data_IF_368476592625
#
_entry.id   IF_368476592625
#
_cell.length_a   1.000
_cell.length_b   1.000
_cell.length_c   1.000
_cell.angle_alpha   90.00
_cell.angle_beta   90.00
_cell.angle_gamma   90.00
#
_symmetry.space_group_name_H-M   'P 1'
#
loop_
_entity.id
_entity.type
_entity.pdbx_description
1 polymer ?
#
# COMPACT_ATOMS: atom_id res chain seq x y z
N UNK A 1 -18.30 49.75 38.03
CA UNK A 1 -18.85 49.63 36.53
C UNK A 1 -17.26 49.37 35.71
N UNK A 2 -16.59 48.30 36.51
CA UNK A 2 -16.40 47.68 35.16
C UNK A 2 -15.66 48.15 33.73
N UNK A 3 -14.83 48.24 33.75
CA UNK A 3 -13.76 47.85 32.85
C UNK A 3 -14.09 46.20 31.44
N UNK A 4 -15.28 46.16 31.11
CA UNK A 4 -15.87 45.14 30.32
C UNK A 4 -15.12 45.67 29.00
N UNK A 5 -15.04 46.36 28.52
CA UNK A 5 -14.59 47.19 26.87
C UNK A 5 -13.78 46.53 26.87
N UNK A 6 -12.54 46.61 27.77
CA UNK A 6 -10.94 45.60 27.50
C UNK A 6 -10.72 44.63 26.99
N UNK A 7 -12.00 43.73 28.01
CA UNK A 7 -11.87 41.96 27.91
C UNK A 7 -12.67 41.66 26.68
N UNK A 8 -13.37 42.32 26.41
CA UNK A 8 -13.93 41.85 24.92
C UNK A 8 -13.26 42.96 23.89
N UNK A 9 -12.48 43.21 24.16
CA UNK A 9 -11.23 43.44 22.79
C UNK A 9 -9.85 42.50 22.86
N UNK A 10 -9.51 42.23 23.62
CA UNK A 10 -8.65 41.26 23.94
C UNK A 10 -9.32 39.70 23.80
N UNK A 11 -10.01 39.43 24.16
CA UNK A 11 -10.74 38.31 23.72
C UNK A 11 -11.13 37.76 22.09
N UNK A 12 -11.47 39.15 21.33
CA UNK A 12 -11.84 38.95 20.06
C UNK A 12 -10.01 39.29 19.25
N UNK A 13 -8.90 39.60 19.91
CA UNK A 13 -7.37 39.65 19.63
C UNK A 13 -6.69 38.09 19.54
N UNK A 14 -7.03 37.89 20.61
CA UNK A 14 -6.99 36.22 20.78
C UNK A 14 -7.07 35.09 19.97
N UNK A 15 -8.69 35.31 19.65
CA UNK A 15 -9.75 34.82 18.65
C UNK A 15 -8.67 34.98 17.60
N UNK A 16 -8.46 36.13 16.70
CA UNK A 16 -7.84 36.36 15.84
C UNK A 16 -6.44 36.07 15.68
N UNK A 17 -6.02 35.80 16.42
CA UNK A 17 -4.01 35.60 16.68
C UNK A 17 -4.51 33.86 16.78
N UNK A 18 -5.21 33.16 17.31
CA UNK A 18 -5.64 31.78 17.02
C UNK A 18 -5.71 31.22 15.55
N UNK A 19 -7.06 32.20 14.82
CA UNK A 19 -7.22 31.59 13.91
C UNK A 19 -6.35 31.72 12.77
N UNK A 20 -5.28 33.03 12.82
CA UNK A 20 -3.75 33.03 12.19
C UNK A 20 -2.94 31.65 12.42
N UNK A 21 -2.93 31.46 13.42
CA UNK A 21 -2.43 30.09 13.93
C UNK A 21 -2.90 29.02 13.15
N UNK A 22 -3.96 28.66 13.11
CA UNK A 22 -5.01 28.01 12.56
C UNK A 22 -4.59 27.58 11.60
N UNK A 23 -4.97 28.97 10.57
CA UNK A 23 -4.68 28.87 9.14
C UNK A 23 -3.36 28.81 8.53
N UNK A 24 -2.14 29.25 9.26
CA UNK A 24 -1.08 29.27 8.92
C UNK A 24 0.31 28.29 9.44
N UNK A 25 -0.44 27.59 10.56
CA UNK A 25 0.63 26.83 11.43
C UNK A 25 -0.48 25.46 11.49
N UNK A 26 -0.49 24.56 10.79
CA UNK A 26 -1.39 23.31 10.84
C UNK A 26 -0.65 22.38 12.29
N UNK A 27 -2.00 22.15 12.71
CA UNK A 27 -1.68 21.16 13.42
C UNK A 27 -0.88 19.71 13.26
N UNK A 28 -0.33 19.06 13.63
CA UNK A 28 0.21 17.59 13.47
C UNK A 28 -0.98 17.17 13.24
N UNK A 29 -0.89 16.34 12.11
CA UNK A 29 -2.47 15.52 12.31
C UNK A 29 -1.48 14.09 12.95
N UNK A 30 -2.14 13.38 13.94
CA UNK A 30 -1.78 12.18 14.42
C UNK A 30 -2.03 11.20 13.26
N UNK A 31 -1.07 10.23 12.81
CA UNK A 31 -1.71 8.95 11.90
C UNK A 31 -1.91 8.03 12.68
N UNK A 32 -3.37 7.48 12.42
CA UNK A 32 -3.72 6.34 12.93
C UNK A 32 -2.91 5.32 13.21
N UNK A 33 -2.60 4.60 14.61
CA UNK A 33 -1.39 3.91 15.40
C UNK A 33 -1.42 2.66 14.26
N UNK A 34 -2.90 1.98 13.70
CA UNK A 34 -3.20 0.81 13.09
C UNK A 34 -2.71 1.02 11.78
N UNK A 35 -2.61 2.16 10.95
CA UNK A 35 -2.06 2.31 9.55
C UNK A 35 -0.71 2.82 9.61
N UNK A 36 0.19 2.92 10.51
CA UNK A 36 1.54 3.54 10.94
C UNK A 36 1.60 1.34 10.87
N UNK A 37 1.32 0.90 11.86
CA UNK A 37 1.95 -0.50 12.30
C UNK A 37 1.50 -1.03 10.81
N UNK A 38 0.46 -1.11 9.99
CA UNK A 38 0.64 -1.70 8.90
C UNK A 38 1.71 -1.64 7.42
N UNK A 39 1.99 -0.66 7.54
CA UNK A 39 3.10 0.44 6.45
C UNK A 39 4.71 0.05 7.49
N UNK A 40 4.70 -0.24 8.31
CA UNK A 40 6.33 -1.11 9.37
C UNK A 40 5.89 -2.74 8.73
N UNK A 41 4.95 -3.29 9.23
CA UNK A 41 4.62 -4.63 9.24
C UNK A 41 5.04 -4.91 7.08
N UNK A 42 4.58 -4.18 6.52
CA UNK A 42 4.73 -4.17 5.24
C UNK A 42 6.42 -3.99 4.72
N UNK A 43 7.08 -2.75 5.31
CA UNK A 43 8.47 -2.50 4.45
C UNK A 43 8.92 -3.72 5.49
N UNK A 44 9.02 -4.05 6.56
CA UNK A 44 9.98 -4.64 6.78
C UNK A 44 9.87 -6.33 6.36
N UNK A 45 8.34 -6.27 5.73
CA UNK A 45 8.06 -7.54 4.72
C UNK A 45 9.38 -7.19 3.12
N UNK A 46 9.15 -6.41 2.76
CA UNK A 46 10.00 -5.84 1.36
C UNK A 46 11.60 -5.67 1.82
N UNK A 47 11.88 -5.34 3.02
CA UNK A 47 13.08 -5.65 3.17
C UNK A 47 13.61 -7.04 3.84
N UNK A 48 12.54 -7.95 4.08
CA UNK A 48 13.22 -9.27 4.01
C UNK A 48 13.33 -9.96 2.84
N UNK A 49 12.39 -9.39 2.12
CA UNK A 49 12.71 -10.20 0.59
C UNK A 49 13.99 -9.53 -0.07
N UNK A 50 14.26 -8.68 0.13
CA UNK A 50 15.84 -8.12 -0.37
C UNK A 50 16.70 -8.93 0.69
N UNK A 51 16.90 -8.93 1.63
CA UNK A 51 17.72 -9.45 2.19
C UNK A 51 18.32 -11.06 2.65
N UNK A 52 16.77 -11.46 2.83
CA UNK A 52 16.76 -13.14 3.03
C UNK A 52 16.40 -13.77 1.86
N UNK A 53 15.66 -13.29 1.11
CA UNK A 53 15.05 -13.80 -0.38
C UNK A 53 16.21 -13.29 -1.83
N UNK A 54 17.61 -12.39 -1.16
CA UNK A 54 18.28 -12.49 -2.20
C UNK A 54 17.86 -11.68 -3.33
N UNK A 55 17.13 -10.51 -3.23
CA UNK A 55 16.29 -10.03 -4.54
C UNK A 55 16.61 -8.85 -4.87
N UNK A 56 16.91 -8.49 -5.93
CA UNK A 56 17.21 -7.32 -6.58
C UNK A 56 15.69 -6.34 -5.86
N UNK A 57 16.04 -5.35 -6.02
CA UNK A 57 15.05 -3.87 -5.83
C UNK A 57 14.12 -3.36 -6.86
N UNK A 58 14.69 -4.20 -8.36
CA UNK A 58 14.18 -4.04 -9.77
C UNK A 58 12.92 -5.36 -9.89
N UNK A 59 12.93 -6.54 -9.10
CA UNK A 59 12.19 -7.42 -9.25
C UNK A 59 11.15 -7.21 -8.37
N UNK A 60 11.07 -6.28 -7.62
CA UNK A 60 10.23 -6.17 -6.43
C UNK A 60 9.14 -4.88 -6.93
N UNK A 61 7.70 -5.25 -7.17
CA UNK A 61 7.18 -3.83 -7.32
C UNK A 61 5.92 -3.88 -6.51
N UNK A 62 5.64 -2.82 -5.91
CA UNK A 62 4.63 -2.69 -4.47
C UNK A 62 3.35 -1.79 -5.20
N UNK A 63 2.16 -1.81 -4.13
CA UNK A 63 0.98 -1.63 -4.70
C UNK A 63 0.56 -1.08 -5.90
N UNK A 64 0.79 -2.48 -6.93
CA UNK A 64 0.41 -2.07 -8.51
C UNK A 64 -1.04 -2.18 -8.51
N UNK A 65 -1.59 -0.90 -9.17
CA UNK A 65 -2.86 -0.83 -9.42
C UNK A 65 -3.16 -1.37 -10.88
N UNK A 66 -3.81 -2.25 -10.73
CA UNK A 66 -4.14 -3.02 -12.22
C UNK A 66 -5.52 -3.01 -12.19
N UNK A 67 -5.78 -2.43 -13.32
CA UNK A 67 -7.14 -2.65 -14.15
C UNK A 67 -7.95 -3.59 -14.55
N UNK A 68 -9.25 -3.79 -13.85
CA UNK A 68 -9.76 -5.03 -14.09
C UNK A 68 -10.10 -5.28 -15.61
N UNK A 69 -10.76 -5.98 -16.38
CA UNK A 69 -11.11 -6.91 -17.60
C UNK A 69 -11.87 -5.62 -18.41
N UNK A 70 -12.76 -4.91 -17.52
CA UNK A 70 -13.31 -4.05 -18.09
C UNK A 70 -12.54 -2.55 -17.70
N UNK A 71 -11.27 -2.65 -17.58
CA UNK A 71 -10.94 -1.65 -17.31
C UNK A 71 -11.65 0.10 -16.39
N UNK A 72 -12.68 -0.53 -15.62
CA UNK A 72 -13.81 -0.15 -15.01
C UNK A 72 -13.32 0.48 -13.63
N UNK A 73 -12.91 -0.22 -13.09
CA UNK A 73 -11.81 -0.15 -11.74
C UNK A 73 -10.71 -0.35 -11.88
N UNK A 74 -9.92 -0.21 -10.74
CA UNK A 74 -8.27 -0.63 -10.45
C UNK A 74 -8.49 -1.33 -8.98
N UNK A 75 -7.73 -2.83 -8.89
CA UNK A 75 -7.47 -3.00 -7.92
C UNK A 75 -5.81 -3.16 -7.46
N UNK A 76 -5.66 -3.34 -6.19
CA UNK A 76 -4.24 -3.38 -5.53
C UNK A 76 -3.63 -4.65 -5.63
N UNK A 77 -2.32 -4.97 -6.33
CA UNK A 77 -1.80 -6.26 -5.82
C UNK A 77 -0.84 -5.34 -4.79
N UNK A 78 -0.57 -5.94 -3.34
CA UNK A 78 0.02 -5.47 -2.51
C UNK A 78 1.76 -5.67 -3.23
N UNK A 79 1.90 -6.65 -3.50
CA UNK A 79 3.50 -7.19 -3.36
C UNK A 79 3.47 -7.96 -5.14
N UNK A 80 4.59 -7.57 -6.28
CA UNK A 80 4.56 -8.81 -6.98
C UNK A 80 6.20 -8.78 -6.88
N UNK A 81 6.47 -10.03 -7.20
CA UNK A 81 8.01 -10.56 -7.55
C UNK A 81 8.15 -11.30 -8.50
N UNK A 82 9.47 -10.49 -9.36
CA UNK A 82 9.79 -11.49 -10.18
C UNK A 82 10.71 -12.24 -9.76
N UNK A 83 10.87 -13.36 -10.51
CA UNK A 83 11.89 -14.43 -10.32
C UNK A 83 12.18 -15.26 -11.57
N UNK A 84 13.10 -16.05 -11.82
CA UNK A 84 13.27 -17.11 -12.25
C UNK A 84 11.92 -18.38 -12.68
N UNK A 85 11.70 -18.80 -11.62
CA UNK A 85 10.01 -19.56 -11.24
C UNK A 85 9.50 -19.12 -11.48
N UNK A 86 9.19 -17.65 -11.96
CA UNK A 86 7.44 -16.69 -12.40
C UNK A 86 7.27 -15.87 -12.03
N UNK A 87 5.83 -15.44 -11.45
CA UNK A 87 5.88 -13.87 -11.24
C UNK A 87 4.73 -14.51 -10.10
N UNK A 88 5.27 -13.86 -8.46
CA UNK A 88 4.64 -14.23 -7.64
C UNK A 88 3.56 -13.03 -7.32
N UNK A 89 2.17 -12.94 -7.48
CA UNK A 89 1.46 -11.40 -7.22
C UNK A 89 1.08 -11.99 -5.61
N UNK A 90 1.85 -10.99 -4.94
CA UNK A 90 1.52 -11.12 -3.33
C UNK A 90 0.10 -10.44 -2.30
N UNK A 91 -0.94 -10.75 -1.82
CA UNK A 91 -1.52 -10.15 -1.02
C UNK A 91 -0.99 -9.91 0.66
N UNK A 92 -0.76 -8.85 0.94
CA UNK A 92 -0.26 -8.94 2.40
C UNK A 92 -1.13 -8.58 3.33
N UNK A 93 -1.02 -9.46 4.38
CA UNK A 93 -2.54 -9.37 5.27
C UNK A 93 -1.56 -9.71 6.50
N UNK A 94 -2.05 -8.02 7.74
CA UNK A 94 -1.52 -7.83 9.02
C UNK A 94 -2.93 -8.47 10.09
N UNK A 95 -3.48 -9.08 9.67
CA UNK A 95 -4.78 -9.61 10.36
C UNK A 95 -4.38 -9.99 11.70
N UNK A 96 -4.94 -9.82 13.05
CA UNK A 96 -4.58 -10.15 14.48
C UNK A 96 -5.57 -10.89 14.61
N UNK A 97 -5.30 -12.19 16.01
CA UNK A 97 -5.98 -13.48 16.25
C UNK A 97 -6.45 -14.32 15.66
N UNK A 98 -7.67 -14.57 15.49
CA UNK A 98 -7.89 -16.13 14.86
C UNK A 98 -8.98 -16.45 13.27
N UNK A 99 -8.37 -16.93 12.53
CA UNK A 99 -8.84 -16.94 11.22
C UNK A 99 -9.31 -18.68 10.95
N UNK A 100 -10.64 -18.53 10.67
CA UNK A 100 -10.96 -19.81 10.23
C UNK A 100 -11.72 -19.49 9.30
N UNK A 101 -12.11 -21.17 8.35
CA UNK A 101 -12.85 -21.06 7.10
C UNK A 101 -14.52 -20.96 7.49
N UNK A 102 -15.52 -20.32 6.82
CA UNK A 102 -16.80 -20.71 7.08
C UNK A 102 -17.30 -20.52 6.02
N UNK A 103 -18.00 -21.94 4.85
CA UNK A 103 -18.75 -22.08 3.46
C UNK A 103 -18.05 -21.47 2.76
N UNK A 104 -18.45 -19.86 2.57
CA UNK A 104 -18.01 -18.98 1.33
C UNK A 104 -17.13 -17.89 2.32
N UNK A 105 -16.70 -17.56 3.46
CA UNK A 105 -16.38 -16.66 3.68
C UNK A 105 -15.49 -16.82 4.97
N UNK A 106 -14.25 -15.60 5.05
CA UNK A 106 -13.40 -16.24 6.34
C UNK A 106 -13.56 -15.54 7.24
N UNK A 107 -13.64 -16.20 8.60
CA UNK A 107 -14.31 -15.79 9.71
C UNK A 107 -13.00 -14.62 10.85
N UNK A 108 -12.54 -13.98 10.92
CA UNK A 108 -11.23 -12.73 11.47
C UNK A 108 -11.99 -13.36 12.96
N UNK A 109 -10.95 -13.46 13.80
CA UNK A 109 -11.67 -13.45 15.40
C UNK A 109 -10.63 -12.83 16.15
N UNK A 110 -11.11 -11.21 16.32
CA UNK A 110 -9.93 -10.77 17.37
C UNK A 110 -10.46 -10.31 18.70
N UNK A 111 -9.71 -10.92 19.42
CA UNK A 111 -9.68 -10.47 20.61
C UNK A 111 -9.85 -8.75 21.56
N UNK A 112 -10.82 -8.93 22.05
CA UNK A 112 -11.26 -6.75 22.36
C UNK A 112 -10.52 -6.89 23.25
N UNK A 113 -9.53 -6.64 23.94
CA UNK A 113 -9.10 -6.05 25.22
C UNK A 113 -9.35 -4.75 25.51
N UNK A 114 -10.74 -4.91 26.36
CA UNK A 114 -10.72 -3.35 27.04
C UNK A 114 -10.63 -3.68 28.51
N UNK A 115 -10.11 -2.58 29.37
CA UNK A 115 -9.97 -3.20 30.34
C UNK A 115 -11.03 -3.79 31.18
N UNK A 116 -12.02 -3.62 31.27
CA UNK A 116 -13.54 -4.30 31.76
C UNK A 116 -14.45 -5.26 31.45
N UNK A 117 -13.94 -5.71 29.85
CA UNK A 117 -14.91 -6.83 29.49
C UNK A 117 -13.92 -7.45 28.05
N UNK A 118 -13.59 -8.67 27.89
CA UNK A 118 -13.25 -9.76 26.89
C UNK A 118 -14.20 -9.72 26.34
N UNK A 119 -14.20 -9.17 25.32
CA UNK A 119 -15.72 -10.01 24.22
C UNK A 119 -14.80 -10.12 23.01
N UNK A 120 -15.00 -10.80 21.90
CA UNK A 120 -14.31 -11.35 21.03
C UNK A 120 -14.98 -10.76 19.98
N UNK A 121 -13.95 -9.95 19.07
CA UNK A 121 -15.06 -9.33 17.31
C UNK A 121 -14.88 -9.90 16.51
N UNK A 122 -16.32 -10.49 16.10
CA UNK A 122 -16.33 -11.20 14.65
C UNK A 122 -16.25 -10.81 13.46
N UNK A 123 -15.30 -10.38 12.53
CA UNK A 123 -15.48 -10.20 11.45
C UNK A 123 -15.40 -10.92 10.16
N UNK A 124 -16.44 -11.02 9.33
CA UNK A 124 -16.39 -11.66 7.84
C UNK A 124 -15.75 -11.08 6.79
N UNK A 125 -14.64 -11.89 6.56
CA UNK A 125 -14.03 -11.53 5.19
C UNK A 125 -14.20 -12.43 3.69
N UNK A 126 -14.46 -11.64 2.99
CA UNK A 126 -14.87 -12.36 1.45
C UNK A 126 -12.86 -13.40 1.24
N UNK A 127 -13.23 -14.22 0.23
CA UNK A 127 -12.45 -15.38 0.19
C UNK A 127 -10.87 -14.27 -0.17
N UNK A 128 -9.77 -14.72 0.30
CA UNK A 128 -8.83 -13.44 0.13
C UNK A 128 -8.17 -14.28 -1.33
N UNK A 129 -8.30 -15.71 -1.35
CA UNK A 129 -7.63 -16.86 -1.91
C UNK A 129 -8.13 -16.40 -3.73
N UNK A 130 -9.59 -16.18 -3.47
CA UNK A 130 -10.35 -15.78 -4.64
C UNK A 130 -9.79 -14.15 -5.22
N UNK A 131 -9.56 -13.90 -4.05
CA UNK A 131 -9.20 -11.94 -4.45
C UNK A 131 -7.91 -11.53 -5.42
N UNK A 132 -6.85 -12.77 -4.46
CA UNK A 132 -5.65 -12.91 -5.47
C UNK A 132 -5.97 -13.13 -6.33
N UNK A 133 -6.37 -14.67 -6.76
CA UNK A 133 -6.36 -15.41 -7.52
C UNK A 133 -7.25 -14.27 -8.96
N UNK A 134 -7.88 -13.93 -8.91
CA UNK A 134 -8.55 -12.45 -9.81
C UNK A 134 -7.97 -11.59 -9.94
N UNK A 135 -6.98 -11.07 -9.15
CA UNK A 135 -5.88 -9.66 -9.19
C UNK A 135 -5.11 -10.11 -9.98
N UNK A 136 -4.91 -11.19 -9.95
CA UNK A 136 -3.37 -11.90 -10.67
C UNK A 136 -4.04 -12.57 -12.14
N UNK A 137 -5.27 -12.76 -12.17
CA UNK A 137 -5.58 -12.70 -14.19
C UNK A 137 -6.10 -11.57 -14.38
N UNK A 138 -6.47 -11.00 -13.94
CA UNK A 138 -6.19 -9.09 -14.28
C UNK A 138 -5.31 -8.77 -14.46
N UNK A 139 -3.62 -9.07 -13.62
CA UNK A 139 -2.86 -8.52 -14.13
C UNK A 139 -1.71 -9.55 -15.23
N UNK A 140 -2.51 -10.51 -15.70
CA UNK A 140 -2.24 -11.38 -16.70
C UNK A 140 -2.10 -10.84 -17.77
N UNK A 141 -3.67 -10.73 -17.89
CA UNK A 141 -4.79 -9.62 -19.01
C UNK A 141 -4.20 -8.78 -19.28
N UNK A 142 -3.79 -8.03 -18.83
CA UNK A 142 -2.88 -6.33 -18.51
C UNK A 142 -2.05 -6.64 -19.53
N UNK A 143 -0.93 -7.30 -18.81
CA UNK A 143 0.46 -7.65 -19.29
C UNK A 143 0.07 -8.35 -20.76
N UNK A 144 -0.56 -8.97 -21.38
CA UNK A 144 -0.83 -9.74 -22.40
C UNK A 144 -1.47 -8.52 -23.26
N UNK A 145 -2.36 -7.42 -22.69
CA UNK A 145 -2.60 -6.42 -23.97
C UNK A 145 -1.46 -5.80 -24.03
N UNK A 146 -0.64 -5.44 -23.31
CA UNK A 146 0.65 -4.74 -23.27
C UNK A 146 1.33 -5.25 -24.17
N UNK A 147 1.19 -6.40 -24.88
CA UNK A 147 2.40 -7.20 -25.72
C UNK A 147 3.48 -8.57 -24.92
N UNK A 148 3.32 -8.56 -23.57
CA UNK A 148 3.84 -9.32 -22.61
C UNK A 148 3.30 -10.99 -23.08
N UNK A 149 3.78 -11.63 -23.96
CA UNK A 149 3.11 -13.23 -23.82
C UNK A 149 3.64 -14.00 -22.91
N UNK A 150 3.15 -14.30 -22.00
CA UNK A 150 2.93 -15.39 -20.82
C UNK A 150 2.08 -16.23 -20.94
N UNK A 151 2.51 -17.32 -20.40
CA UNK A 151 1.40 -18.76 -20.21
C UNK A 151 0.84 -17.88 -18.48
N UNK A 152 -0.46 -18.13 -18.49
CA UNK A 152 -1.12 -18.04 -17.00
C UNK A 152 -0.19 -18.50 -16.36
N UNK A 153 -0.01 -20.25 -16.17
CA UNK A 153 0.92 -20.92 -15.38
C UNK A 153 2.05 -20.68 -14.62
N UNK A 154 2.58 -19.11 -15.45
CA UNK A 154 3.67 -18.87 -14.29
C UNK A 154 3.41 -17.47 -13.59
N UNK A 155 2.24 -17.57 -13.25
CA UNK A 155 1.64 -16.52 -12.30
C UNK A 155 1.16 -17.31 -11.37
N UNK A 156 1.63 -17.03 -10.04
CA UNK A 156 1.68 -17.38 -8.67
C UNK A 156 0.89 -16.71 -7.72
N UNK A 157 -0.62 -16.54 -7.56
CA UNK A 157 -1.35 -15.66 -6.53
C UNK A 157 -0.69 -16.16 -4.76
N UNK A 158 -0.62 -15.42 -3.83
CA UNK A 158 0.01 -16.21 -2.55
C UNK A 158 -0.88 -15.02 -1.54
N UNK A 159 -1.81 -15.28 -0.26
CA UNK A 159 -1.81 -14.60 0.57
C UNK A 159 -0.92 -14.81 1.69
N UNK A 160 -0.59 -13.94 2.31
CA UNK A 160 0.87 -14.03 3.11
C UNK A 160 0.46 -13.23 4.15
N UNK A 161 0.45 -13.52 5.32
CA UNK A 161 0.06 -13.32 6.53
C UNK A 161 1.16 -13.11 7.17
N UNK A 162 1.57 -11.76 7.54
CA UNK A 162 2.98 -10.95 8.14
C UNK A 162 2.96 -11.42 9.61
N UNK A 163 1.52 -11.43 10.00
CA UNK A 163 1.76 -10.96 11.65
C UNK A 163 1.76 -12.18 12.50
N UNK A 164 3.03 -12.38 13.00
CA UNK A 164 3.12 -13.25 14.31
C UNK A 164 2.29 -13.88 15.33
N UNK A 165 0.61 -13.10 15.53
CA UNK A 165 -0.15 -13.19 16.16
C UNK A 165 -1.27 -13.86 15.54
N UNK A 166 -1.08 -14.07 13.94
CA UNK A 166 -2.60 -14.21 13.46
C UNK A 166 -2.04 -15.96 13.63
N UNK A 167 -3.22 -16.47 14.19
CA UNK A 167 -3.69 -18.03 13.96
C UNK A 167 -4.22 -18.86 13.02
N UNK A 168 -3.69 -19.52 12.44
CA UNK A 168 -4.72 -19.89 11.06
C UNK A 168 -5.27 -21.69 11.27
N UNK A 169 -6.93 -21.48 11.52
CA UNK A 169 -6.89 -22.65 11.81
C UNK A 169 -6.26 -23.98 10.79
N UNK A 170 -6.68 -25.09 11.12
CA UNK A 170 -5.64 -26.30 10.23
C UNK A 170 -5.76 -26.59 9.09
N UNK A 171 -7.04 -25.85 8.19
CA UNK A 171 -7.72 -26.19 7.34
C UNK A 171 -6.88 -25.25 5.90
N UNK A 172 -7.12 -23.88 6.97
CA UNK A 172 -6.40 -22.73 5.91
C UNK A 172 -4.83 -22.82 5.52
N UNK A 173 -3.95 -23.41 5.97
CA UNK A 173 -2.49 -23.98 5.60
C UNK A 173 -2.46 -24.51 4.77
N UNK A 174 -3.68 -25.66 4.62
CA UNK A 174 -3.44 -26.69 3.23
C UNK A 174 -3.83 -25.71 2.48
N UNK A 175 -4.24 -24.89 1.76
CA UNK A 175 -4.72 -24.00 0.83
C UNK A 175 -2.83 -23.69 -0.13
N UNK A 176 -2.58 -23.93 -1.17
CA UNK A 176 -1.69 -23.87 -1.49
C UNK A 176 -1.40 -22.46 -1.48
N UNK A 177 -1.91 -21.65 -2.04
CA UNK A 177 -1.60 -19.82 -1.92
C UNK A 177 -1.69 -19.71 -0.76
N UNK A 178 -2.02 -20.04 0.44
CA UNK A 178 -1.92 -19.24 1.59
C UNK A 178 -0.29 -19.48 2.22
N UNK A 179 -0.05 -18.61 2.68
CA UNK A 179 1.81 -18.64 3.46
C UNK A 179 1.34 -17.91 5.03
N UNK A 180 1.45 -19.40 6.23
CA UNK A 180 0.83 -18.91 7.20
C UNK A 180 2.09 -18.23 7.98
N UNK A 181 2.21 -17.18 9.13
CA UNK A 181 2.85 -16.80 9.68
C UNK A 181 4.34 -17.43 10.23
N UNK A 182 4.23 -18.11 10.54
CA UNK A 182 5.50 -19.25 10.56
C UNK A 182 6.09 -19.83 9.13
N UNK A 183 5.55 -19.53 8.17
CA UNK A 183 6.16 -20.16 6.92
C UNK A 183 6.45 -18.97 6.35
N UNK A 184 6.44 -17.65 6.45
CA UNK A 184 6.96 -16.43 5.68
C UNK A 184 8.36 -16.59 5.49
N UNK A 185 9.04 -16.48 6.37
CA UNK A 185 10.55 -16.74 6.44
C UNK A 185 11.52 -18.23 5.29
N UNK A 186 10.56 -19.18 5.46
CA UNK A 186 10.64 -19.95 4.51
C UNK A 186 10.54 -19.92 3.40
N UNK A 187 9.28 -19.24 3.01
CA UNK A 187 8.58 -18.91 1.46
C UNK A 187 9.61 -17.56 1.21
N UNK A 188 10.26 -16.96 1.64
CA UNK A 188 10.96 -15.39 1.13
C UNK A 188 12.64 -16.26 0.85
N UNK A 189 12.95 -17.07 1.70
CA UNK A 189 14.18 -17.84 1.52
C UNK A 189 14.25 -19.04 0.28
N UNK A 190 13.52 -19.29 -0.23
CA UNK A 190 12.76 -19.96 -1.43
C UNK A 190 13.27 -19.30 -2.68
N UNK A 191 13.08 -18.33 -2.69
CA UNK A 191 13.97 -16.97 -3.78
C UNK A 191 15.19 -16.97 -4.12
N UNK A 192 16.07 -17.05 -3.23
CA UNK A 192 17.29 -17.32 -3.14
C UNK A 192 17.84 -18.48 -3.79
N UNK A 193 17.23 -19.72 -3.66
CA UNK A 193 17.53 -20.51 -4.66
C UNK A 193 17.47 -20.52 -5.92
N UNK A 194 16.30 -19.70 -6.51
CA UNK A 194 16.01 -19.47 -7.62
C UNK A 194 16.88 -17.95 -8.43
N UNK A 195 17.53 -17.32 -7.22
CA UNK A 195 18.42 -16.40 -7.77
C UNK A 195 19.87 -16.87 -8.29
N UNK A 196 20.09 -17.66 -7.21
CA UNK A 196 21.40 -18.41 -7.64
C UNK A 196 21.53 -19.38 -9.21
N UNK A 197 20.68 -20.25 -8.91
CA UNK A 197 20.36 -20.84 -9.92
C UNK A 197 20.15 -19.75 -11.57
N UNK A 198 19.39 -19.41 -11.32
CA UNK A 198 19.29 -17.56 -12.30
C UNK A 198 20.21 -17.19 -12.56
N UNK A 199 21.30 -16.90 -11.89
CA UNK A 199 22.54 -16.19 -12.51
C UNK A 199 23.49 -17.52 -12.69
N UNK A 200 23.69 -18.64 -12.60
CA UNK A 200 24.37 -19.69 -13.08
C UNK A 200 23.52 -19.97 -14.33
N UNK A 201 22.63 -20.06 -14.74
CA UNK A 201 21.35 -20.67 -16.14
C UNK A 201 21.98 -19.37 -17.14
N UNK A 202 22.76 -18.03 -17.12
CA UNK A 202 23.02 -17.14 -18.08
C UNK A 202 23.43 -18.23 -19.30
N UNK A 203 23.81 -19.29 -19.08
CA UNK A 203 24.43 -20.26 -20.04
C UNK A 203 23.79 -21.46 -20.56
N UNK A 204 22.54 -21.79 -20.19
CA UNK A 204 21.12 -22.65 -20.81
C UNK A 204 20.55 -22.31 -21.59
N UNK A 205 20.09 -23.23 -22.84
CA UNK A 205 19.08 -22.86 -23.47
C UNK A 205 17.83 -22.61 -23.45
N UNK A 206 17.02 -22.00 -23.62
CA UNK A 206 15.94 -21.76 -23.57
C UNK A 206 14.50 -22.95 -23.10
N UNK A 207 14.46 -24.07 -23.92
CA UNK A 207 13.68 -25.11 -24.16
C UNK A 207 13.88 -26.03 -22.87
N UNK A 208 14.82 -26.39 -22.36
CA UNK A 208 14.98 -27.36 -21.14
C UNK A 208 14.43 -27.03 -19.66
N UNK A 209 14.41 -26.15 -19.17
CA UNK A 209 13.97 -25.45 -17.95
C UNK A 209 12.43 -24.67 -17.67
N UNK A 210 11.66 -24.59 -18.57
CA UNK A 210 10.49 -23.66 -18.29
C UNK A 210 10.44 -22.54 -17.14
N UNK A 211 11.73 -21.71 -17.12
CA UNK A 211 12.38 -20.86 -16.67
C UNK A 211 11.81 -19.52 -17.55
N UNK A 212 11.76 -18.55 -16.92
CA UNK A 212 11.48 -17.03 -17.70
C UNK A 212 12.93 -17.03 -18.95
N UNK A 213 12.40 -15.96 -19.78
CA UNK A 213 13.72 -15.53 -20.51
C UNK A 213 14.15 -14.38 -19.92
N UNK A 214 15.61 -13.96 -20.06
CA UNK A 214 15.86 -12.84 -19.95
C UNK A 214 15.23 -11.48 -20.67
N UNK A 215 14.76 -11.87 -21.67
CA UNK A 215 13.50 -10.58 -22.55
C UNK A 215 12.36 -11.01 -21.81
N UNK A 216 11.42 -11.53 -21.57
CA UNK A 216 10.56 -11.55 -20.87
C UNK A 216 11.02 -10.87 -19.39
N UNK A 217 11.76 -11.13 -18.84
CA UNK A 217 11.91 -10.34 -17.49
C UNK A 217 11.58 -8.81 -18.09
N UNK A 218 13.22 -8.69 -18.97
CA UNK A 218 13.36 -7.37 -19.34
C UNK A 218 11.47 -6.34 -19.44
N UNK A 219 11.77 -7.36 -20.77
CA UNK A 219 9.84 -6.85 -20.80
C UNK A 219 8.39 -7.10 -19.81
N UNK A 220 8.69 -7.71 -19.05
CA UNK A 220 7.99 -7.87 -18.16
C UNK A 220 8.01 -6.41 -16.87
N UNK A 221 9.63 -5.88 -16.67
CA UNK A 221 9.96 -4.93 -15.19
C UNK A 221 9.41 -3.80 -16.35
N UNK A 222 9.53 -3.92 -17.79
CA UNK A 222 9.36 -2.54 -18.33
C UNK A 222 7.41 -2.53 -18.27
N UNK A 223 6.70 -3.40 -18.34
CA UNK A 223 5.54 -2.91 -18.74
C UNK A 223 4.87 -2.81 -17.05
N UNK A 224 5.17 -3.88 -16.24
CA UNK A 224 4.96 -3.31 -14.45
C UNK A 224 5.69 -2.17 -13.99
N UNK A 225 6.73 -1.95 -14.66
CA UNK A 225 6.73 -0.14 -14.17
C UNK A 225 5.88 0.90 -14.86
N UNK A 226 4.92 0.78 -15.81
CA UNK A 226 4.52 1.51 -16.44
C UNK A 226 2.88 1.52 -16.20
N UNK A 227 2.77 0.15 -14.99
CA UNK A 227 1.55 0.23 -14.00
C UNK A 227 1.99 0.97 -12.62
N UNK A 228 0.43 2.32 -13.04
CA UNK A 228 0.69 3.14 -11.59
C UNK A 228 0.24 2.30 -10.29
N UNK A 229 0.64 3.13 -9.43
CA UNK A 229 0.77 2.98 -8.21
C UNK A 229 -1.03 3.87 -7.26
N UNK A 230 -1.01 3.97 -6.25
CA UNK A 230 -1.67 5.05 -5.80
C UNK A 230 -0.92 6.23 -6.04
N UNK A 231 -1.52 7.29 -5.85
CA UNK A 231 -1.63 8.95 -6.11
C UNK A 231 -1.61 9.31 -4.41
N UNK A 232 -0.49 9.79 -4.13
CA UNK A 232 -0.03 10.64 -3.06
C UNK A 232 -0.55 11.87 -2.63
N UNK A 233 -1.17 12.50 -1.94
CA UNK A 233 -0.93 14.02 -1.87
C UNK A 233 -0.80 13.93 0.05
N UNK A 234 0.64 14.44 -0.54
CA UNK A 234 0.92 15.32 1.01
C UNK A 234 0.51 16.46 1.66
N UNK A 235 -0.15 16.70 2.77
CA UNK A 235 -0.65 17.90 3.05
C UNK A 235 0.06 18.67 3.82
N UNK A 236 0.13 19.77 3.92
CA UNK A 236 0.64 20.75 5.05
C UNK A 236 -0.08 20.09 6.41
N UNK A 237 1.37 19.93 7.09
CA UNK A 237 0.88 19.15 8.45
C UNK A 237 1.11 17.90 8.60
N UNK A 238 1.88 17.29 7.69
CA UNK A 238 2.60 16.18 7.44
C UNK A 238 1.20 14.78 7.44
N UNK A 239 -0.06 15.35 7.21
CA UNK A 239 -0.80 13.80 6.88
C UNK A 239 -1.01 13.66 5.34
N UNK A 240 -0.95 12.45 5.25
CA UNK A 240 -1.03 11.95 3.86
C UNK A 240 -2.39 11.02 3.09
N UNK A 241 -3.18 11.67 2.40
CA UNK A 241 -3.78 11.29 1.24
C UNK A 241 -3.60 10.10 0.47
N UNK A 242 -3.60 9.08 0.13
CA UNK A 242 -3.96 8.23 -0.86
C UNK A 242 -4.92 7.40 -1.46
N UNK A 243 -5.17 7.90 -2.42
CA UNK A 243 -6.38 7.73 -3.81
C UNK A 243 -5.99 7.75 -5.03
N UNK A 244 -7.28 7.54 -5.55
CA UNK A 244 -7.16 8.31 -7.44
C UNK A 244 -7.30 9.64 -7.39
N UNK A 245 -6.67 10.79 -8.36
CA UNK A 245 -6.53 11.59 -8.16
C UNK A 245 -7.43 12.01 -9.53
N UNK A 246 -8.58 12.04 -9.03
CA UNK A 246 -9.87 12.63 -10.30
C UNK A 246 -10.22 13.81 -11.24
N UNK A 247 -8.49 14.81 -10.89
CA UNK A 247 -8.28 16.26 -11.61
C UNK A 247 -8.56 17.32 -11.06
N UNK A 248 -7.81 18.34 -11.08
CA UNK A 248 -8.36 19.70 -10.50
C UNK A 248 -8.82 20.61 -11.69
N UNK A 249 -10.18 21.09 -11.70
CA UNK A 249 -10.59 22.05 -12.62
C UNK A 249 -9.74 23.41 -13.13
N UNK A 250 -8.43 23.56 -12.85
CA UNK A 250 -7.30 24.73 -12.93
C UNK A 250 -6.43 24.08 -13.76
N UNK A 251 -6.06 22.85 -13.46
CA UNK A 251 -4.74 22.22 -13.83
C UNK A 251 -4.90 20.84 -14.72
N UNK A 252 -4.43 20.59 -16.03
CA UNK A 252 -4.36 19.21 -16.82
C UNK A 252 -3.17 18.66 -16.60
N UNK A 253 -2.92 17.86 -15.63
CA UNK A 253 -1.55 17.34 -15.26
C UNK A 253 -1.59 16.23 -16.60
N UNK A 254 -0.39 16.42 -17.43
CA UNK A 254 0.14 14.73 -17.61
C UNK A 254 0.74 13.92 -16.89
N UNK A 255 0.06 12.45 -16.92
CA UNK A 255 1.02 11.79 -15.62
C UNK A 255 1.79 11.04 -16.26
N UNK A 256 2.11 10.93 -17.51
CA UNK A 256 3.56 10.34 -18.33
C UNK A 256 4.33 11.36 -18.32
N UNK A 257 4.50 12.18 -18.01
CA UNK A 257 5.56 13.27 -17.99
C UNK A 257 5.93 13.79 -16.81
N UNK A 258 4.75 14.34 -15.68
CA UNK A 258 4.65 14.65 -14.06
C UNK A 258 4.73 13.61 -12.96
N UNK A 259 5.67 13.39 -12.36
CA UNK A 259 5.71 12.26 -11.46
C UNK A 259 4.87 13.27 -9.92
N UNK A 260 5.53 14.79 -9.55
CA UNK A 260 5.08 15.11 -8.82
C UNK A 260 4.49 16.03 -8.93
N UNK A 261 3.47 17.04 -8.58
CA UNK A 261 2.80 18.03 -8.42
C UNK A 261 2.51 18.84 -7.11
N UNK A 262 3.20 19.87 -6.97
CA UNK A 262 3.29 21.09 -5.47
C UNK A 262 2.78 22.31 -5.42
N UNK A 263 1.55 22.09 -4.58
CA UNK A 263 0.76 22.73 -3.88
C UNK A 263 1.63 24.28 -3.12
N UNK A 264 2.43 25.07 -3.42
CA UNK A 264 3.01 26.01 -2.32
C UNK A 264 2.23 27.23 -2.43
N UNK A 265 1.56 27.30 -0.95
CA UNK A 265 0.90 28.43 -0.75
C UNK A 265 2.09 29.46 -0.04
N UNK A 266 2.11 30.92 -0.50
CA UNK A 266 2.98 31.47 0.10
C UNK A 266 1.88 32.48 1.86
N UNK A 267 1.23 31.35 2.81
CA UNK A 267 1.19 31.64 3.91
C UNK A 267 2.35 31.80 4.99
N UNK A 268 3.08 32.97 4.83
CA UNK A 268 3.79 33.29 5.96
C UNK A 268 2.97 33.82 7.08
N UNK A 269 3.39 32.85 8.32
CA UNK A 269 3.27 33.22 9.53
C UNK A 269 2.94 34.44 10.13
N UNK A 270 4.41 35.38 10.07
CA UNK A 270 4.60 36.71 10.09
C UNK A 270 3.88 37.35 9.28
N UNK A 271 3.92 37.50 8.19
CA UNK A 271 3.01 38.23 7.24
C UNK A 271 1.17 38.04 7.71
N UNK A 272 0.70 36.59 8.38
CA UNK A 272 -0.20 36.70 8.56
C UNK A 272 -0.79 37.29 10.32
N UNK A 273 0.23 37.08 11.11
CA UNK A 273 0.20 37.77 12.40
C UNK A 273 0.09 39.10 12.22
N UNK A 274 0.85 39.42 11.10
CA UNK A 274 0.92 41.49 11.29
C UNK A 274 -0.72 41.74 10.34
N UNK A 275 -1.33 40.95 8.97
CA UNK A 275 -2.27 41.26 8.99
C UNK A 275 -3.34 41.03 10.08
N UNK A 276 -3.74 40.41 11.64
CA UNK A 276 -4.44 40.24 12.25
C UNK A 276 -4.34 40.92 13.23
N UNK A 277 -3.00 41.55 13.54
CA UNK A 277 -3.07 42.67 14.23
C UNK A 277 -3.83 44.20 13.51
N UNK A 278 -3.70 44.18 12.36
CA UNK A 278 -4.34 45.31 11.50
C UNK A 278 -5.86 44.72 11.67
N UNK A 279 -6.27 43.93 12.32
CA UNK A 279 -7.56 43.46 12.47
C UNK A 279 -8.14 42.86 11.22
N UNK A 280 -7.60 41.91 9.82
CA UNK A 280 -7.61 41.11 9.00
C UNK A 280 -8.40 39.36 9.81
N UNK A 281 -9.21 38.94 9.36
CA UNK A 281 -8.97 37.30 9.81
C UNK A 281 -9.01 36.60 8.50
N UNK A 282 -8.29 35.32 8.53
CA UNK A 282 -8.46 34.78 7.61
C UNK A 282 -10.19 33.86 7.33
N UNK A 283 -10.36 33.91 6.21
CA UNK A 283 -11.78 33.00 6.46
C UNK A 283 -11.11 31.64 5.58
N UNK A 284 -12.00 30.47 6.37
CA UNK A 284 -11.50 29.24 6.12
C UNK A 284 -12.31 28.71 4.74
#
# INVERSE_FOLDING_TARGET
>A
MVSLGSHVKMLKFESRLFQVQQACGPTEFPENEEKLFELQAFQKFILKLRLLGGLAKEAIFCNLRVPDEFQKSKEEISVVVLTGKGIFCLDLRNWKGKISLQDSYWLLQMPESTELIKNTSIKQVADPVQKIKTKTLNLWNHLMKNGVCLRQSAFFPRVVFVNPICELDPEVPQINEVIAPCNVESFICSFKEGYTSWITNILTPHWLSGHLSFRHITDLTRALGKVGTWDILDLHGGQRLIGDYHGCLHIALNREEADELEFSHRRNLTVGYLWALVGYSPQL
#
